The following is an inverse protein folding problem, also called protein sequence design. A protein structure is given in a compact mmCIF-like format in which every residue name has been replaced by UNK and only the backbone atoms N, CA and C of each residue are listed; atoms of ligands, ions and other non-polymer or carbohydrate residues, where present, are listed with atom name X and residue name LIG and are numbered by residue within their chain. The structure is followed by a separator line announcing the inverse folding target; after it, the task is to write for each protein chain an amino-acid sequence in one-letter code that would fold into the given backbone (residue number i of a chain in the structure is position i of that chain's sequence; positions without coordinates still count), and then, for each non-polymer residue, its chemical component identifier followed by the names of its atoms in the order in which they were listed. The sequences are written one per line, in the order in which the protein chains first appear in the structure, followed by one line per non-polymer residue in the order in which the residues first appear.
data_IF_390229731969
#
_entry.id   IF_390229731969
#
_cell.length_a   1.000
_cell.length_b   1.000
_cell.length_c   1.000
_cell.angle_alpha   90.00
_cell.angle_beta   90.00
_cell.angle_gamma   90.00
#
_symmetry.space_group_name_H-M   'P 1'
#
loop_
_entity.id
_entity.type
_entity.pdbx_description
1 polymer ?
#
# COMPACT_ATOMS: atom_id res chain seq x y z
N UNK A 1 -4.45 -47.72 45.99
CA UNK A 1 -5.17 -48.08 44.92
C UNK A 1 -6.33 -46.74 44.55
N UNK A 2 -5.85 -46.56 43.58
CA UNK A 2 -7.25 -44.97 42.76
C UNK A 2 -6.84 -44.19 43.55
N UNK A 3 -6.42 -42.67 43.29
CA UNK A 3 -6.38 -42.00 41.99
C UNK A 3 -8.10 -41.22 42.01
N UNK A 4 -7.84 -39.67 42.04
CA UNK A 4 -8.67 -38.54 41.21
C UNK A 4 -8.16 -37.10 41.70
N UNK A 5 -7.32 -36.83 40.23
CA UNK A 5 -7.52 -36.13 39.46
C UNK A 5 -8.39 -34.62 39.69
N UNK A 6 -6.93 -33.99 39.45
CA UNK A 6 -7.06 -32.56 38.88
C UNK A 6 -6.44 -32.11 38.10
N UNK A 7 -8.05 -31.84 37.04
CA UNK A 7 -8.51 -31.40 36.31
C UNK A 7 -8.41 -29.61 35.87
N UNK A 8 -6.92 -29.22 35.71
CA UNK A 8 -6.94 -28.16 35.24
C UNK A 8 -7.23 -27.13 34.12
N UNK A 9 -7.53 -26.29 33.97
CA UNK A 9 -8.40 -25.77 32.84
C UNK A 9 -6.99 -25.16 32.05
N UNK A 10 -7.27 -25.63 30.83
CA UNK A 10 -6.59 -25.64 29.60
C UNK A 10 -7.64 -24.91 28.17
N UNK A 11 -8.26 -24.02 28.37
CA UNK A 11 -7.94 -23.33 27.32
C UNK A 11 -6.88 -23.01 26.50
N UNK A 12 -6.38 -22.96 25.19
CA UNK A 12 -5.80 -22.32 24.33
C UNK A 12 -6.99 -21.84 23.70
N UNK A 13 -7.06 -19.98 23.67
CA UNK A 13 -7.58 -19.41 22.51
C UNK A 13 -6.33 -19.25 21.66
N UNK A 14 -6.70 -20.23 20.70
CA UNK A 14 -5.76 -19.61 19.95
C UNK A 14 -6.11 -18.29 18.84
N UNK A 15 -5.07 -17.65 19.29
CA UNK A 15 -5.15 -16.36 18.62
C UNK A 15 -5.15 -16.33 17.40
N UNK A 16 -6.51 -15.51 16.54
CA UNK A 16 -6.10 -15.28 14.69
C UNK A 16 -4.19 -14.97 14.59
N UNK A 17 -3.74 -15.65 13.88
CA UNK A 17 -1.94 -16.15 13.56
C UNK A 17 -2.38 -14.62 12.42
N UNK A 18 -1.75 -13.93 12.72
CA UNK A 18 -1.11 -12.75 12.03
C UNK A 18 -0.60 -12.69 10.98
N UNK A 19 0.15 -13.94 10.78
CA UNK A 19 1.18 -14.42 10.29
C UNK A 19 1.28 -14.39 8.62
N UNK A 20 -0.32 -14.64 7.94
CA UNK A 20 -1.02 -15.00 7.30
C UNK A 20 -0.60 -14.37 5.95
N UNK A 21 -0.41 -12.78 6.16
CA UNK A 21 -0.61 -11.33 5.49
C UNK A 21 0.86 -10.60 4.78
N UNK A 22 1.62 -11.01 5.15
CA UNK A 22 3.21 -10.97 4.99
C UNK A 22 3.27 -11.59 3.65
N UNK A 23 2.87 -12.99 3.40
CA UNK A 23 3.17 -14.02 2.19
C UNK A 23 2.69 -13.89 0.68
N UNK A 24 1.88 -12.90 0.25
CA UNK A 24 0.87 -12.61 -0.60
C UNK A 24 1.76 -12.19 -1.73
N UNK A 25 2.13 -13.25 -2.80
CA UNK A 25 3.26 -13.21 -3.98
C UNK A 25 3.22 -11.83 -4.48
N UNK A 26 1.91 -11.14 -4.44
CA UNK A 26 2.09 -9.65 -5.27
C UNK A 26 2.78 -8.88 -4.29
N UNK A 27 3.26 -9.22 -2.83
CA UNK A 27 3.96 -8.01 -2.40
C UNK A 27 5.63 -8.87 -1.78
N UNK A 28 6.10 -10.11 -2.52
CA UNK A 28 7.45 -10.68 -2.37
C UNK A 28 8.29 -9.68 -3.09
N UNK A 29 8.99 -9.36 -2.13
CA UNK A 29 10.42 -8.85 -2.70
C UNK A 29 11.06 -9.63 -3.76
N UNK A 30 11.03 -9.66 -4.93
CA UNK A 30 11.82 -10.12 -6.28
C UNK A 30 12.69 -8.92 -6.64
N UNK A 31 13.89 -10.04 -7.42
CA UNK A 31 14.89 -9.53 -7.65
C UNK A 31 14.75 -8.01 -8.70
N UNK A 32 14.68 -6.97 -8.90
CA UNK A 32 13.91 -6.29 -9.90
C UNK A 32 14.88 -5.58 -10.53
N UNK A 33 14.94 -5.77 -11.18
CA UNK A 33 16.01 -5.01 -12.39
C UNK A 33 15.28 -4.25 -13.40
N UNK A 34 15.99 -3.32 -13.74
CA UNK A 34 15.59 -2.52 -14.86
C UNK A 34 14.53 -1.52 -14.55
N UNK A 35 15.26 -0.62 -13.13
CA UNK A 35 13.88 0.24 -12.72
C UNK A 35 12.61 0.06 -12.27
N UNK A 36 12.26 -1.43 -11.67
CA UNK A 36 11.41 -1.86 -11.09
C UNK A 36 11.82 -1.50 -9.90
N UNK A 37 10.54 -1.22 -8.65
CA UNK A 37 10.61 -1.38 -7.41
C UNK A 37 9.11 -2.35 -6.47
N UNK A 38 9.22 -3.05 -5.69
CA UNK A 38 8.21 -3.35 -4.99
C UNK A 38 8.39 -3.19 -3.69
N UNK A 39 7.69 -2.75 -3.01
CA UNK A 39 6.97 -2.49 -1.85
C UNK A 39 5.24 -2.97 -1.61
N UNK A 40 5.41 -2.57 -0.19
CA UNK A 40 4.36 -2.65 0.79
C UNK A 40 4.00 -1.74 2.01
N UNK A 41 3.23 -2.16 3.05
CA UNK A 41 2.37 -1.01 4.02
C UNK A 41 4.11 -0.58 5.13
N UNK A 42 5.12 -1.26 4.80
CA UNK A 42 6.51 -1.35 5.79
C UNK A 42 7.19 0.05 5.06
N UNK A 43 6.66 0.20 4.10
CA UNK A 43 7.69 1.20 3.09
C UNK A 43 7.32 2.68 2.99
N UNK A 44 7.01 3.41 4.03
CA UNK A 44 6.49 4.81 3.91
C UNK A 44 6.62 5.87 2.19
N UNK A 45 8.22 5.81 1.81
CA UNK A 45 8.47 6.46 0.61
C UNK A 45 9.22 7.80 1.77
N UNK A 46 8.95 8.50 0.12
CA UNK A 46 9.78 9.96 0.25
C UNK A 46 9.17 11.02 -0.81
N UNK A 47 10.44 12.16 -0.82
CA UNK A 47 9.98 13.02 -1.99
C UNK A 47 11.36 12.92 -2.81
N UNK A 48 11.95 11.86 -2.90
CA UNK A 48 13.28 11.98 -3.17
C UNK A 48 13.39 11.85 -4.63
N UNK A 49 11.81 10.98 -5.10
CA UNK A 49 12.29 10.47 -6.32
C UNK A 49 10.56 10.08 -7.00
N UNK A 50 10.67 10.07 -7.67
CA UNK A 50 9.07 9.69 -8.35
C UNK A 50 8.67 8.72 -7.59
N UNK A 51 9.26 7.34 -7.78
CA UNK A 51 8.72 6.58 -7.42
C UNK A 51 9.26 6.16 -5.23
N UNK A 52 9.37 7.35 -4.71
CA UNK A 52 9.39 7.48 -3.66
C UNK A 52 8.15 8.17 -3.27
N UNK A 53 7.46 9.11 -4.11
CA UNK A 53 6.53 9.79 -3.69
C UNK A 53 5.60 9.10 -4.32
N UNK A 54 5.23 8.07 -5.35
CA UNK A 54 4.43 6.98 -5.44
C UNK A 54 3.83 6.32 -4.18
N UNK A 55 5.13 5.66 -3.52
CA UNK A 55 4.99 5.62 -2.10
C UNK A 55 4.65 5.98 -0.78
N UNK A 56 4.99 7.32 -0.86
CA UNK A 56 4.17 7.92 0.01
C UNK A 56 3.01 8.50 -0.15
N UNK A 57 2.78 8.39 -1.14
CA UNK A 57 1.06 8.35 -1.02
C UNK A 57 0.56 7.43 -0.81
N UNK A 58 0.71 6.21 -1.66
CA UNK A 58 -0.26 5.24 -0.81
C UNK A 58 0.09 4.76 0.32
N UNK A 59 1.13 5.00 0.73
CA UNK A 59 1.45 4.95 2.49
C UNK A 59 0.35 5.93 3.30
N UNK A 60 0.28 7.00 2.60
CA UNK A 60 -0.57 7.96 3.21
C UNK A 60 -2.30 7.55 2.78
N UNK A 61 -2.45 6.80 2.27
CA UNK A 61 -3.73 6.25 1.99
C UNK A 61 -4.51 5.18 2.32
N UNK A 62 -3.14 3.63 2.76
CA UNK A 62 -3.75 2.43 2.89
C UNK A 62 -3.36 2.54 4.95
N UNK A 63 -1.89 3.24 4.82
CA UNK A 63 -1.33 3.07 6.24
C UNK A 63 -1.69 3.69 7.45
N UNK A 64 -1.83 5.20 6.63
CA UNK A 64 -2.04 6.35 7.98
C UNK A 64 -3.54 6.95 7.46
N UNK A 65 -4.18 6.47 6.63
CA UNK A 65 -5.36 6.22 6.49
C UNK A 65 -5.97 7.95 6.12
N UNK A 66 -4.93 8.76 5.72
CA UNK A 66 -5.17 9.70 5.77
C UNK A 66 -5.14 10.62 4.33
N UNK A 67 -6.46 11.25 3.89
CA UNK A 67 -6.10 12.07 2.64
C UNK A 67 -5.25 12.98 2.31
N UNK A 68 -5.37 13.88 3.71
CA UNK A 68 -4.22 14.90 3.99
C UNK A 68 -2.77 14.38 3.80
N UNK A 69 -2.60 13.12 3.97
CA UNK A 69 -1.05 12.86 4.08
C UNK A 69 -0.74 12.32 2.65
N UNK A 70 -1.63 11.48 2.04
CA UNK A 70 -1.40 11.56 0.79
C UNK A 70 -1.27 12.53 -0.62
N UNK A 71 -2.47 13.57 0.19
CA UNK A 71 -2.07 14.70 -0.84
C UNK A 71 -0.65 15.58 -0.81
N UNK A 72 -0.13 15.48 0.02
CA UNK A 72 1.08 15.98 0.63
C UNK A 72 2.12 15.71 -0.07
N UNK A 73 1.90 14.68 -1.30
CA UNK A 73 3.37 14.44 -2.12
C UNK A 73 2.46 14.34 -3.57
N UNK A 74 1.07 15.32 -3.39
CA UNK A 74 0.71 15.30 -4.97
C UNK A 74 0.52 16.53 -5.35
N UNK A 75 0.92 16.86 -6.31
CA UNK A 75 0.54 18.42 -6.99
C UNK A 75 -0.74 18.86 -6.95
N UNK A 76 -0.92 20.56 -6.91
CA UNK A 76 -1.95 20.70 -6.54
C UNK A 76 -2.87 20.59 -7.63
N UNK A 77 -3.92 19.50 -7.32
CA UNK A 77 -5.18 19.51 -8.26
C UNK A 77 -4.92 18.10 -9.38
N UNK A 78 -3.74 17.19 -9.08
CA UNK A 78 -3.54 15.92 -9.51
C UNK A 78 -4.05 15.10 -9.18
N UNK A 79 -4.88 14.79 -8.17
CA UNK A 79 -5.40 14.10 -7.14
C UNK A 79 -6.98 14.80 -6.68
N UNK A 80 -8.12 14.07 -6.41
CA UNK A 80 -9.10 14.56 -6.01
C UNK A 80 -8.94 15.30 -4.73
N UNK A 81 -9.77 15.67 -4.42
CA UNK A 81 -10.20 16.58 -3.05
C UNK A 81 -10.23 15.82 -1.83
N UNK A 82 -9.29 16.94 -0.52
CA UNK A 82 -9.51 15.96 0.73
C UNK A 82 -10.45 15.21 1.09
N UNK A 83 -11.55 15.56 0.87
CA UNK A 83 -13.12 15.16 1.64
C UNK A 83 -13.45 13.80 0.64
N UNK A 84 -13.12 14.00 -0.86
CA UNK A 84 -13.75 12.73 -1.46
C UNK A 84 -12.54 11.49 -0.88
N UNK A 85 -11.46 12.18 -1.09
CA UNK A 85 -10.21 10.98 -0.84
C UNK A 85 -10.46 9.83 0.23
N UNK A 86 -11.03 10.77 1.44
CA UNK A 86 -11.58 10.26 2.58
C UNK A 86 -12.39 9.74 2.43
N UNK A 87 -13.37 9.70 1.94
CA UNK A 87 -14.43 8.75 1.61
C UNK A 87 -14.14 7.05 1.22
N UNK A 88 -13.17 7.45 0.30
CA UNK A 88 -12.38 6.48 -0.29
C UNK A 88 -11.81 5.08 0.63
N UNK A 89 -11.35 6.11 1.18
CA UNK A 89 -9.80 5.90 2.04
C UNK A 89 -10.70 4.98 3.11
N UNK A 90 -11.84 5.60 3.78
CA UNK A 90 -12.84 5.07 4.85
C UNK A 90 -13.62 4.08 4.65
N UNK A 91 -14.19 3.94 3.25
CA UNK A 91 -14.66 2.59 2.55
C UNK A 91 -13.92 1.32 2.68
N UNK A 92 -12.63 1.71 2.35
CA UNK A 92 -11.93 0.46 2.85
C UNK A 92 -10.86 0.08 4.71
N UNK A 93 -11.98 -1.85 4.05
CA UNK A 93 -11.73 -2.20 5.71
C UNK A 93 -10.58 -1.90 6.25
N UNK A 94 -10.63 -2.10 7.64
CA UNK A 94 -9.74 -2.03 8.90
C UNK A 94 -8.54 -3.20 8.52
N UNK A 95 -7.52 -2.94 8.23
CA UNK A 95 -6.70 -3.93 7.90
C UNK A 95 -6.16 -4.35 6.50
N UNK A 96 -6.77 -3.39 5.91
CA UNK A 96 -6.50 -3.49 3.99
C UNK A 96 -5.31 -2.84 4.04
N UNK A 97 -4.28 -3.81 3.23
CA UNK A 97 -2.62 -3.53 3.03
C UNK A 97 -2.58 -3.44 1.49
N UNK A 98 -1.54 -3.19 1.26
CA UNK A 98 -1.15 -2.63 0.05
C UNK A 98 0.21 -2.75 -0.54
N UNK A 99 0.53 -3.49 -1.73
CA UNK A 99 1.59 -4.03 -2.50
C UNK A 99 1.55 -3.23 -3.59
N UNK A 100 2.99 -2.07 -4.23
CA UNK A 100 2.98 -1.38 -4.93
C UNK A 100 4.47 -2.30 -6.11
N UNK A 101 3.95 -2.30 -7.78
CA UNK A 101 5.04 -2.89 -8.11
C UNK A 101 4.93 -1.71 -8.97
N UNK A 102 6.14 -0.88 -9.30
CA UNK A 102 7.12 0.47 -9.58
C UNK A 102 7.72 0.40 -10.62
N UNK A 103 7.29 0.39 -11.95
CA UNK A 103 8.79 -0.05 -13.28
C UNK A 103 8.52 1.57 -14.12
N UNK A 104 9.42 2.32 -14.00
CA UNK A 104 9.88 3.02 -14.72
C UNK A 104 9.79 2.88 -16.38
N UNK A 105 9.54 3.57 -17.10
CA UNK A 105 8.38 3.26 -18.79
C UNK A 105 9.45 4.86 -19.33
N UNK A 106 9.56 5.52 -18.62
CA UNK A 106 10.61 7.07 -19.42
C UNK A 106 10.68 7.75 -18.04
N UNK A 107 11.55 9.13 -18.24
CA UNK A 107 11.62 9.74 -17.34
C UNK A 107 10.40 10.47 -16.74
N UNK A 108 10.14 10.43 -15.32
CA UNK A 108 9.08 10.55 -15.05
C UNK A 108 7.95 10.01 -14.92
N UNK A 109 7.95 8.98 -15.64
CA UNK A 109 6.51 8.26 -16.41
C UNK A 109 6.54 6.93 -15.47
N UNK A 110 5.90 5.94 -14.74
CA UNK A 110 5.53 5.22 -14.09
C UNK A 110 4.38 4.02 -14.34
N UNK A 111 4.59 2.71 -14.78
CA UNK A 111 3.68 1.66 -14.39
C UNK A 111 3.82 1.58 -13.14
N UNK A 112 2.45 1.46 -12.61
CA UNK A 112 2.18 0.92 -11.35
C UNK A 112 1.23 0.17 -11.28
N UNK A 113 1.68 -1.10 -10.58
CA UNK A 113 0.47 -2.02 -10.35
C UNK A 113 0.32 -1.94 -8.73
N UNK A 114 -1.00 -2.22 -8.28
CA UNK A 114 -1.20 -1.62 -6.73
C UNK A 114 -2.23 -2.97 -6.57
N UNK A 115 -1.99 -3.69 -5.73
CA UNK A 115 -2.74 -5.27 -5.49
C UNK A 115 -3.43 -4.76 -3.42
N UNK A 116 -4.29 -4.26 -3.51
CA UNK A 116 -5.00 -4.36 -2.29
C UNK A 116 -5.12 -5.70 -1.96
N UNK A 117 -5.19 -5.89 -0.56
CA UNK A 117 -5.11 -7.04 0.33
C UNK A 117 -6.15 -6.74 1.64
N UNK A 118 -7.65 -7.08 1.07
CA UNK A 118 -8.53 -7.18 2.25
C UNK A 118 -8.85 -8.33 3.19
N UNK A 119 -9.03 -7.89 4.84
CA UNK A 119 -9.08 -9.33 4.86
C UNK A 119 -9.74 -10.19 4.49
N UNK A 120 -10.74 -10.10 3.82
CA UNK A 120 -12.05 -11.28 3.94
C UNK A 120 -12.22 -11.21 2.53
N UNK A 121 -11.73 -10.78 1.39
CA UNK A 121 -12.06 -10.64 0.17
C UNK A 121 -10.68 -11.19 -0.86
N UNK A 122 -11.25 -11.44 -1.83
CA UNK A 122 -9.77 -11.62 -2.79
C UNK A 122 -8.78 -10.88 -2.85
N UNK A 123 -7.80 -10.44 -3.66
CA UNK A 123 -6.70 -9.57 -3.83
C UNK A 123 -7.62 -9.00 -4.94
N UNK A 124 -7.63 -7.07 -5.35
CA UNK A 124 -7.72 -6.54 -5.79
C UNK A 124 -6.54 -5.83 -6.69
N UNK A 125 -6.71 -5.67 -8.03
CA UNK A 125 -5.34 -5.30 -8.75
C UNK A 125 -5.87 -3.92 -9.46
N UNK A 126 -5.37 -3.14 -9.27
CA UNK A 126 -4.79 -1.75 -10.04
C UNK A 126 -3.75 -1.69 -10.57
N UNK A 127 -4.33 -1.23 -12.28
CA UNK A 127 -2.85 -1.05 -13.30
C UNK A 127 -3.25 0.60 -13.84
N UNK A 128 -2.12 1.12 -13.14
CA UNK A 128 -1.64 3.03 -13.53
C UNK A 128 -0.56 2.99 -14.23
N UNK A 129 -1.06 4.51 -14.82
CA UNK A 129 0.16 5.21 -15.42
C UNK A 129 0.49 6.30 -14.05
N UNK A 130 1.43 6.61 -13.79
CA UNK A 130 1.57 7.81 -12.51
C UNK A 130 2.56 8.36 -13.41
N UNK A 131 2.26 9.93 -13.13
CA UNK A 131 3.13 10.71 -13.77
C UNK A 131 4.03 11.85 -12.24
N UNK A 132 4.91 12.06 -12.38
CA UNK A 132 5.40 13.00 -11.62
C UNK A 132 6.12 14.12 -12.40
N UNK A 133 6.71 15.29 -11.46
CA UNK A 133 7.62 16.22 -11.60
C UNK A 133 8.36 16.59 -10.66
N UNK A 134 9.62 17.23 -10.52
CA UNK A 134 10.37 17.41 -9.44
C UNK A 134 10.45 18.84 -9.01
N UNK A 135 10.02 19.48 -8.14
CA UNK A 135 9.84 21.00 -8.00
C UNK A 135 10.31 21.46 -6.52
N UNK A 136 11.15 22.78 -6.82
CA UNK A 136 11.83 23.06 -5.57
C UNK A 136 12.74 21.03 -4.90
N UNK A 137 13.49 20.54 -5.81
CA UNK A 137 14.00 19.49 -5.18
C UNK A 137 13.06 17.93 -4.56
N UNK A 138 11.77 18.38 -4.24
CA UNK A 138 10.93 17.27 -4.20
C UNK A 138 10.23 16.70 -5.53
N UNK A 139 9.80 15.36 -5.25
CA UNK A 139 9.00 14.89 -6.62
C UNK A 139 7.44 15.11 -5.96
N UNK A 140 6.85 15.36 -7.13
CA UNK A 140 4.76 15.34 -6.76
C UNK A 140 4.84 14.77 -8.02
N UNK A 141 3.58 13.74 -7.49
CA UNK A 141 2.33 12.97 -8.49
C UNK A 141 1.51 14.62 -9.25
N UNK A 142 1.86 14.17 -10.61
CA UNK A 142 1.06 15.01 -11.64
C UNK A 142 0.24 14.33 -11.99
N UNK A 143 -0.25 13.19 -12.01
CA UNK A 143 -1.46 12.24 -12.82
C UNK A 143 -1.37 10.86 -12.11
N UNK A 144 -2.67 10.48 -11.99
CA UNK A 144 -2.59 9.25 -12.00
C UNK A 144 -3.87 8.74 -12.96
N UNK A 145 -3.54 7.44 -13.93
CA UNK A 145 -4.10 7.19 -14.91
C UNK A 145 -4.47 6.03 -15.20
N UNK A 146 -5.80 4.98 -14.43
CA UNK A 146 -6.08 3.89 -14.67
C UNK A 146 -5.68 3.58 -16.18
N UNK A 147 -5.42 2.18 -16.25
CA UNK A 147 -4.86 1.08 -17.86
C UNK A 147 -5.91 0.24 -17.61
N UNK A 148 -6.93 0.04 -18.40
CA UNK A 148 -7.79 -0.76 -18.63
C UNK A 148 -7.00 -2.32 -19.10
#
# INVERSE_FOLDING_TARGET
MVAADATQSTVPTDEPSTSGVASHPACAQRPVGSGTTVSNDDEKGDQESGPGAIRAFNHGYYVLRSAKAARAVAAPGAVASEYVMQQYIDQRPIGTRHCLRITEQAPNEYSVVLTELQPDAAPITYRQVIRTSTTGGKAFIQSIKSVE
#
